data_IF_266546635312
#
_entry.id   IF_266546635312
#
_cell.length_a   1.000
_cell.length_b   1.000
_cell.length_c   1.000
_cell.angle_alpha   90.00
_cell.angle_beta   90.00
_cell.angle_gamma   90.00
#
_symmetry.space_group_name_H-M   'P 1'
#
loop_
_entity.id
_entity.type
_entity.pdbx_description
1 polymer ?
#
# COMPACT_ATOMS: atom_id res chain seq x y z
N UNK A 1 43.53 -39.62 22.08
CA UNK A 1 43.24 -38.23 20.79
C UNK A 1 42.19 -38.70 20.73
N UNK A 2 40.98 -39.81 20.13
CA UNK A 2 39.47 -39.68 19.65
C UNK A 2 38.70 -39.22 20.20
N UNK A 3 39.19 -38.34 22.06
CA UNK A 3 37.97 -37.85 22.55
C UNK A 3 38.08 -36.07 22.44
N UNK A 4 39.58 -35.88 21.83
CA UNK A 4 39.87 -34.77 21.39
C UNK A 4 39.20 -33.95 20.20
N UNK A 5 39.58 -34.85 19.52
CA UNK A 5 39.20 -34.70 17.98
C UNK A 5 37.58 -34.71 18.00
N UNK A 6 36.67 -35.48 18.79
CA UNK A 6 35.20 -35.51 18.68
C UNK A 6 34.86 -33.83 19.77
N UNK A 7 35.48 -33.74 20.29
CA UNK A 7 35.18 -32.18 20.91
C UNK A 7 35.52 -31.08 20.11
N UNK A 8 36.49 -30.98 19.27
CA UNK A 8 37.08 -30.17 18.15
C UNK A 8 36.17 -30.30 16.74
N UNK A 9 35.49 -31.47 16.42
CA UNK A 9 34.27 -31.62 15.67
C UNK A 9 32.68 -31.09 16.64
N UNK A 10 32.69 -31.08 17.61
CA UNK A 10 31.10 -30.33 18.42
C UNK A 10 31.72 -29.21 18.10
N UNK A 11 32.65 -28.62 18.55
CA UNK A 11 32.52 -27.30 18.51
C UNK A 11 32.35 -26.28 17.18
N UNK A 12 33.52 -27.04 16.18
CA UNK A 12 32.75 -26.21 14.72
C UNK A 12 31.25 -26.59 14.27
N UNK A 13 31.14 -28.21 14.34
CA UNK A 13 29.48 -27.95 14.09
C UNK A 13 28.54 -26.85 15.20
N UNK A 14 28.77 -26.83 16.35
CA UNK A 14 27.89 -25.92 17.16
C UNK A 14 28.23 -24.25 16.43
N UNK A 15 29.43 -23.90 16.18
CA UNK A 15 29.71 -22.79 15.50
C UNK A 15 28.68 -22.54 13.91
N UNK A 16 29.01 -23.49 13.42
CA UNK A 16 28.75 -23.19 12.09
C UNK A 16 27.02 -23.73 12.19
N UNK A 17 26.44 -24.07 12.86
CA UNK A 17 24.89 -23.98 13.24
C UNK A 17 24.41 -22.57 13.41
N UNK A 18 25.16 -22.08 14.88
CA UNK A 18 24.69 -20.83 14.99
C UNK A 18 24.97 -19.63 13.82
N UNK A 19 26.02 -19.87 13.16
CA UNK A 19 25.84 -18.86 11.75
C UNK A 19 25.32 -18.71 10.53
N UNK A 20 24.40 -20.71 10.67
CA UNK A 20 23.60 -20.51 10.07
C UNK A 20 22.55 -20.08 10.08
N UNK A 21 22.17 -20.60 11.70
CA UNK A 21 21.04 -19.62 11.66
C UNK A 21 20.71 -17.97 11.83
N UNK A 22 21.91 -17.08 12.03
CA UNK A 22 22.54 -16.05 11.90
C UNK A 22 21.95 -15.30 10.72
N UNK A 23 22.87 -16.12 9.52
CA UNK A 23 22.81 -15.81 8.25
C UNK A 23 21.46 -16.02 7.58
N UNK A 24 20.59 -16.95 8.05
CA UNK A 24 19.26 -17.42 7.64
C UNK A 24 18.12 -16.08 8.20
N UNK A 25 18.09 -15.81 9.42
CA UNK A 25 17.38 -14.75 10.26
C UNK A 25 17.54 -13.51 9.45
N UNK A 26 19.04 -12.78 8.82
CA UNK A 26 19.50 -11.66 8.99
C UNK A 26 19.25 -11.96 7.00
N UNK A 27 18.98 -13.08 6.29
CA UNK A 27 18.56 -12.36 5.70
C UNK A 27 17.03 -12.85 4.97
N UNK A 28 16.44 -13.44 5.93
CA UNK A 28 14.65 -13.27 5.53
C UNK A 28 14.07 -12.13 6.55
N UNK A 29 14.90 -11.39 7.05
CA UNK A 29 14.57 -10.21 7.11
C UNK A 29 14.83 -8.70 6.25
N UNK A 30 16.33 -9.24 5.85
CA UNK A 30 16.25 -8.26 4.56
C UNK A 30 15.35 -8.45 3.29
N UNK A 31 14.71 -9.28 2.56
CA UNK A 31 13.97 -9.61 1.99
C UNK A 31 12.42 -9.34 2.22
N UNK A 32 12.54 -9.67 3.87
CA UNK A 32 11.27 -8.50 4.01
C UNK A 32 10.94 -7.41 3.85
N UNK A 33 12.08 -6.55 4.49
CA UNK A 33 11.96 -4.95 4.38
C UNK A 33 11.95 -4.32 3.31
N UNK A 34 12.70 -5.31 1.95
CA UNK A 34 12.96 -4.84 0.55
C UNK A 34 11.51 -5.22 -0.23
N UNK A 35 10.90 -6.32 0.19
CA UNK A 35 9.78 -6.51 -0.45
C UNK A 35 8.63 -5.77 -0.21
N UNK A 36 8.87 -5.56 1.00
CA UNK A 36 7.84 -4.13 1.82
C UNK A 36 7.84 -2.73 0.83
N UNK A 37 9.40 -2.44 0.32
CA UNK A 37 9.27 -1.23 0.01
C UNK A 37 8.86 -1.26 -1.11
N UNK A 38 8.92 -2.16 -1.87
CA UNK A 38 8.64 -2.39 -3.14
C UNK A 38 7.54 -2.33 -3.38
N UNK A 39 6.22 -2.91 -2.59
CA UNK A 39 5.22 -2.50 -2.71
C UNK A 39 4.23 -1.59 -2.19
N UNK A 40 5.07 -0.34 -1.34
CA UNK A 40 4.97 0.96 -1.25
C UNK A 40 4.92 1.46 -2.52
N UNK A 41 6.58 1.74 -3.40
CA UNK A 41 6.89 2.05 -4.81
C UNK A 41 5.99 1.60 -5.25
N UNK A 42 5.35 0.58 -5.95
CA UNK A 42 4.41 0.18 -6.76
C UNK A 42 3.08 0.53 -6.26
N UNK A 43 2.94 1.02 -5.24
CA UNK A 43 1.29 1.79 -5.12
C UNK A 43 1.11 3.13 -5.54
N UNK A 44 2.30 4.08 -5.23
CA UNK A 44 2.51 5.38 -5.42
C UNK A 44 2.73 5.56 -6.82
N UNK A 45 3.86 4.91 -7.85
CA UNK A 45 3.60 4.34 -9.56
C UNK A 45 2.05 4.07 -9.79
N UNK A 46 1.55 3.32 -9.84
CA UNK A 46 0.43 2.89 -9.71
C UNK A 46 -0.20 4.34 -9.48
N UNK A 47 -0.95 4.63 -8.55
CA UNK A 47 -1.65 6.10 -8.07
C UNK A 47 -1.31 6.99 -8.76
N UNK A 48 -0.22 7.55 -9.36
CA UNK A 48 0.62 8.37 -10.64
C UNK A 48 0.12 7.90 -11.90
N UNK A 49 0.06 6.72 -12.11
CA UNK A 49 -0.14 6.24 -13.45
C UNK A 49 -2.05 6.40 -13.50
N UNK A 50 -2.83 5.58 -12.83
CA UNK A 50 -3.70 5.95 -12.71
C UNK A 50 -4.69 7.07 -13.21
N UNK A 51 -4.16 8.44 -12.10
CA UNK A 51 -4.53 9.47 -12.16
C UNK A 51 -4.01 10.21 -13.55
N UNK A 52 -3.09 9.73 -14.43
CA UNK A 52 -2.46 10.53 -15.65
C UNK A 52 -3.32 10.01 -16.75
N UNK A 53 -4.10 8.55 -16.38
CA UNK A 53 -5.00 7.94 -17.35
C UNK A 53 -6.26 8.39 -17.08
N UNK A 54 -6.92 9.14 -16.56
CA UNK A 54 -8.21 9.51 -16.07
C UNK A 54 -8.40 10.59 -17.02
N UNK A 55 -9.01 10.68 -18.23
CA UNK A 55 -9.37 12.20 -18.79
C UNK A 55 -10.30 12.69 -17.90
N UNK A 56 -10.42 13.53 -17.09
CA UNK A 56 -11.12 14.44 -16.14
C UNK A 56 -11.84 15.41 -16.56
N UNK A 57 -12.51 16.09 -16.76
CA UNK A 57 -12.74 17.58 -16.89
C UNK A 57 -13.49 18.40 -16.02
N UNK A 58 -14.24 17.38 -15.24
CA UNK A 58 -15.02 17.49 -13.62
C UNK A 58 -14.88 16.71 -12.13
N UNK A 59 -15.50 16.52 -11.57
CA UNK A 59 -15.59 15.50 -10.66
C UNK A 59 -17.15 15.41 -9.91
N UNK A 60 -17.96 15.82 -11.30
CA UNK A 60 -19.33 15.78 -10.84
C UNK A 60 -19.95 14.33 -10.80
N UNK A 61 -20.65 14.00 -10.19
CA UNK A 61 -21.45 12.52 -9.95
C UNK A 61 -21.25 11.72 -11.37
N UNK A 62 -21.87 12.69 -12.10
CA UNK A 62 -22.57 12.03 -13.63
C UNK A 62 -21.71 11.40 -14.54
N UNK A 63 -20.02 12.00 -14.51
CA UNK A 63 -18.97 11.67 -15.37
C UNK A 63 -18.01 10.49 -14.47
N UNK A 64 -18.00 11.00 -12.72
CA UNK A 64 -17.66 10.02 -12.06
C UNK A 64 -17.96 8.41 -12.55
N UNK A 65 -19.13 8.18 -12.95
CA UNK A 65 -20.13 7.30 -13.03
C UNK A 65 -19.51 6.12 -14.40
N UNK A 66 -19.26 6.85 -15.48
CA UNK A 66 -18.19 6.48 -16.61
C UNK A 66 -17.02 6.02 -16.18
N UNK A 67 -16.57 6.72 -15.06
CA UNK A 67 -15.32 5.98 -15.25
C UNK A 67 -15.06 5.11 -13.48
N UNK A 68 -16.20 4.51 -13.22
CA UNK A 68 -16.19 3.27 -12.38
C UNK A 68 -15.94 1.79 -12.85
N UNK A 69 -16.71 1.90 -13.69
CA UNK A 69 -16.45 0.49 -14.79
C UNK A 69 -14.77 0.19 -14.93
N UNK A 70 -13.90 1.40 -15.13
CA UNK A 70 -12.58 0.73 -15.74
C UNK A 70 -11.83 1.37 -14.15
N UNK A 71 -12.17 1.83 -13.55
CA UNK A 71 -11.43 1.68 -12.08
C UNK A 71 -11.80 0.90 -11.33
N UNK A 72 -12.78 -0.31 -11.51
CA UNK A 72 -13.40 -1.43 -11.10
C UNK A 72 -12.05 -2.71 -11.15
N UNK A 73 -12.50 -2.59 -12.78
CA UNK A 73 -11.27 -3.40 -13.40
C UNK A 73 -10.11 -3.51 -13.29
N UNK A 74 -9.52 -1.85 -12.67
CA UNK A 74 -7.75 -2.11 -12.38
C UNK A 74 -7.88 -2.79 -10.45
N UNK A 75 -8.81 -3.08 -9.93
CA UNK A 75 -8.88 -3.25 -8.44
C UNK A 75 -8.38 -4.60 -8.20
N UNK A 76 -9.01 -5.41 -9.90
CA UNK A 76 -8.71 -6.52 -9.35
C UNK A 76 -7.72 -7.59 -9.04
N UNK A 77 -6.78 -7.53 -9.66
CA UNK A 77 -5.60 -8.59 -9.57
C UNK A 77 -4.68 -8.35 -8.01
N UNK A 78 -4.66 -6.62 -7.59
CA UNK A 78 -4.14 -6.11 -6.31
C UNK A 78 -4.59 -5.83 -5.61
N UNK A 79 -5.88 -5.97 -4.85
CA UNK A 79 -6.76 -5.98 -3.60
C UNK A 79 -6.36 -4.59 -3.57
N UNK A 80 -6.33 -3.73 -4.48
CA UNK A 80 -6.24 -1.90 -4.35
C UNK A 80 -7.69 -1.57 -4.12
N UNK A 81 -7.48 -0.69 -2.85
CA UNK A 81 -9.08 0.09 -2.45
C UNK A 81 -8.53 1.55 -3.73
N UNK A 82 -9.36 2.08 -4.34
CA UNK A 82 -9.42 3.49 -4.74
C UNK A 82 -10.42 4.37 -4.08
N UNK A 83 -10.09 5.20 -4.00
CA UNK A 83 -11.26 6.36 -3.38
C UNK A 83 -10.99 8.02 -4.22
N UNK A 84 -12.19 8.50 -4.61
CA UNK A 84 -11.92 9.89 -5.33
C UNK A 84 -12.68 11.02 -4.24
N UNK A 85 -11.66 11.87 -4.47
CA UNK A 85 -11.68 12.96 -3.52
C UNK A 85 -11.73 14.15 -3.73
N UNK A 86 -13.14 14.96 -4.13
CA UNK A 86 -12.74 16.55 -4.14
C UNK A 86 -12.08 17.29 -3.32
N UNK A 87 -12.16 18.72 -3.88
CA UNK A 87 -10.81 20.20 -3.03
C UNK A 87 -11.97 19.88 -1.84
N UNK A 88 -12.91 20.00 -1.41
CA UNK A 88 -13.18 20.39 -0.54
C UNK A 88 -13.44 18.82 0.77
N UNK A 89 -12.92 18.24 0.19
CA UNK A 89 -12.43 16.79 0.89
C UNK A 89 -13.83 16.04 0.95
N UNK A 90 -14.98 16.06 0.65
CA UNK A 90 -15.72 15.04 0.56
C UNK A 90 -15.55 13.54 -0.92
N UNK A 91 -15.69 12.57 -0.28
CA UNK A 91 -15.63 11.17 -1.10
C UNK A 91 -16.78 10.97 -2.32
N UNK A 92 -16.06 11.17 -3.21
CA UNK A 92 -17.22 11.14 -4.59
C UNK A 92 -17.63 9.68 -4.87
N UNK A 93 -16.37 9.15 -4.63
CA UNK A 93 -16.19 7.40 -5.02
C UNK A 93 -15.19 6.71 -4.60
N UNK A 94 -15.74 5.54 -3.59
CA UNK A 94 -15.15 4.81 -2.98
C UNK A 94 -15.05 2.82 -3.48
N UNK A 95 -14.25 2.49 -3.59
CA UNK A 95 -14.46 0.53 -4.62
C UNK A 95 -14.93 -0.14 -3.42
N UNK A 96 -14.93 0.02 -1.89
CA UNK A 96 -15.36 -0.92 -1.28
C UNK A 96 -16.12 -0.65 -0.27
N UNK A 97 -16.68 0.76 -0.56
CA UNK A 97 -17.90 1.30 0.68
C UNK A 97 -19.40 2.07 -0.40
N UNK A 98 -20.53 1.71 0.21
CA UNK A 98 -21.57 2.14 -0.61
C UNK A 98 -21.63 3.26 -0.45
N UNK A 99 -21.65 4.59 -1.26
CA UNK A 99 -22.28 5.86 -1.42
C UNK A 99 -22.75 6.56 -0.30
N UNK A 100 -23.27 5.91 0.36
CA UNK A 100 -24.35 6.47 1.55
C UNK A 100 -23.73 6.31 2.75
N UNK A 101 -22.56 5.91 3.01
CA UNK A 101 -21.46 6.08 4.34
C UNK A 101 -19.93 7.01 3.96
N UNK A 102 -20.07 7.21 2.80
CA UNK A 102 -18.86 8.15 2.50
C UNK A 102 -18.58 9.17 2.87
N UNK A 103 -17.74 9.34 4.26
CA UNK A 103 -17.71 10.68 5.08
C UNK A 103 -16.51 11.78 4.33
N UNK A 104 -16.22 12.85 5.21
CA UNK A 104 -15.20 14.10 4.56
C UNK A 104 -13.42 13.42 4.74
N UNK A 105 -13.04 13.26 3.93
CA UNK A 105 -11.40 12.76 4.16
C UNK A 105 -10.62 13.82 3.99
N UNK A 106 -10.91 14.99 3.86
CA UNK A 106 -9.62 16.16 4.12
C UNK A 106 -9.09 16.14 4.78
N UNK A 107 -9.69 16.07 6.00
CA UNK A 107 -8.40 15.88 7.38
C UNK A 107 -7.08 14.79 7.51
N UNK A 108 -7.49 13.58 6.19
CA UNK A 108 -6.44 12.59 6.19
C UNK A 108 -5.41 13.04 5.12
N UNK A 109 -3.97 13.14 6.27
CA UNK A 109 -2.78 13.09 6.21
C UNK A 109 -2.34 13.04 4.27
N UNK A 110 -2.71 12.39 3.87
CA UNK A 110 -2.01 11.75 2.33
C UNK A 110 -3.41 12.52 1.40
N UNK A 111 -4.58 13.27 2.08
CA UNK A 111 -4.98 14.09 0.79
C UNK A 111 -4.81 15.68 1.32
N UNK A 112 -4.20 15.64 2.67
CA UNK A 112 -4.04 16.96 3.09
C UNK A 112 -2.75 17.21 2.66
N UNK A 113 -1.68 16.60 2.29
CA UNK A 113 -0.68 16.93 1.82
C UNK A 113 -0.70 17.49 -0.12
N UNK A 114 -1.27 16.98 -0.41
CA UNK A 114 -1.96 17.00 -1.83
C UNK A 114 -2.49 18.07 -2.12
N UNK A 115 -3.96 18.52 -1.87
CA UNK A 115 -4.62 20.16 -1.60
C UNK A 115 -3.42 20.91 -1.11
N UNK A 116 -2.60 20.92 -0.23
CA UNK A 116 -1.54 21.75 0.06
C UNK A 116 -0.63 22.04 -1.38
N UNK A 117 -0.68 21.07 -2.27
CA UNK A 117 0.25 21.14 -3.34
C UNK A 117 1.24 20.13 -3.37
N UNK A 118 1.18 19.16 -2.54
CA UNK A 118 2.33 17.96 -2.67
C UNK A 118 2.10 16.94 -3.73
N UNK A 119 2.94 16.51 -4.75
CA UNK A 119 2.81 15.90 -5.76
C UNK A 119 2.13 14.46 -5.23
N UNK A 120 2.38 14.00 -4.37
CA UNK A 120 2.00 12.64 -3.38
C UNK A 120 2.01 13.14 -2.17
N UNK A 121 1.07 12.57 -1.46
CA UNK A 121 0.23 12.34 0.38
C UNK A 121 0.64 10.96 0.11
N UNK A 122 1.55 10.71 1.49
CA UNK A 122 1.60 9.36 1.87
C UNK A 122 0.84 8.82 3.44
N UNK A 123 0.08 8.41 4.02
CA UNK A 123 0.20 7.93 5.40
C UNK A 123 0.43 6.67 5.55
N UNK A 124 0.32 5.85 6.53
CA UNK A 124 0.27 4.58 7.30
C UNK A 124 -0.90 4.54 8.22
N UNK A 125 -1.79 4.18 8.70
CA UNK A 125 -2.63 3.78 9.83
C UNK A 125 -3.38 2.27 9.23
N UNK A 126 -3.91 1.82 10.77
CA UNK A 126 -5.25 0.84 11.02
C UNK A 126 -6.33 1.66 10.28
N UNK A 127 -6.82 0.64 9.62
CA UNK A 127 -8.29 1.03 8.80
C UNK A 127 -8.83 0.57 10.32
N UNK A 128 -10.20 1.32 10.16
CA UNK A 128 -10.98 1.44 11.30
C UNK A 128 -12.15 0.21 10.80
N UNK A 129 -12.04 0.54 9.37
CA UNK A 129 -13.10 -0.89 8.56
C UNK A 129 -13.22 -2.29 8.51
N UNK A 130 -11.54 -2.28 8.51
CA UNK A 130 -10.88 -3.76 8.49
C UNK A 130 -9.93 -4.28 9.44
N UNK A 131 -9.25 -3.54 10.29
CA UNK A 131 -8.99 -3.58 11.20
C UNK A 131 -7.38 -3.93 11.57
N UNK A 132 -6.72 -3.66 9.85
CA UNK A 132 -5.59 -3.86 9.11
C UNK A 132 -5.02 -3.08 9.05
N UNK A 133 -4.03 -2.57 9.04
CA UNK A 133 -2.60 -1.39 8.77
C UNK A 133 -2.86 -1.25 7.18
N UNK A 134 -3.15 -0.23 6.96
CA UNK A 134 -3.08 0.02 5.20
C UNK A 134 -1.93 1.28 4.99
N UNK A 135 -1.64 0.82 3.58
CA UNK A 135 -0.88 2.15 3.17
C UNK A 135 -1.92 2.92 2.33
N UNK A 136 -1.44 3.98 2.60
CA UNK A 136 -2.15 4.83 1.84
C UNK A 136 -1.69 5.83 0.51
N UNK A 137 -1.31 6.47 -0.37
CA UNK A 137 -0.96 7.16 -1.11
C UNK A 137 -2.10 7.88 -2.28
N UNK A 138 -1.97 9.13 -1.75
CA UNK A 138 -3.00 10.17 -2.20
C UNK A 138 -2.04 10.99 -3.55
N UNK A 139 -2.65 10.87 -4.66
CA UNK A 139 -1.93 12.14 -5.65
C UNK A 139 -2.77 12.72 -6.36
N UNK A 140 -3.04 14.25 -6.78
CA UNK A 140 -3.35 15.21 -7.60
C UNK A 140 -4.22 14.67 -9.08
N UNK A 141 -5.41 15.17 -8.43
CA UNK A 141 -6.32 14.93 -9.84
C UNK A 141 -6.28 16.09 -10.58
N UNK A 142 -6.01 15.96 -11.96
CA UNK A 142 -5.77 17.70 -12.56
C UNK A 142 -6.87 17.21 -14.10
N UNK A 143 -7.44 18.33 -14.11
CA UNK A 143 -8.58 18.35 -15.38
C UNK A 143 -7.60 18.50 -16.37
N UNK A 144 -7.79 18.23 -17.92
CA UNK A 144 -7.25 18.54 -19.45
C UNK A 144 -6.52 19.79 -19.13
N UNK A 145 -6.99 21.26 -18.87
CA UNK A 145 -5.96 22.03 -18.44
C UNK A 145 -5.06 22.39 -17.08
N UNK A 146 -4.65 21.43 -16.66
CA UNK A 146 -3.63 20.78 -15.87
C UNK A 146 -4.49 21.85 -14.61
N UNK A 147 -5.67 21.84 -14.10
CA UNK A 147 -5.86 22.31 -12.78
C UNK A 147 -6.29 21.23 -11.89
N UNK A 148 -5.88 21.68 -10.74
CA UNK A 148 -6.70 20.09 -9.74
C UNK A 148 -8.16 20.37 -9.71
N UNK A 149 -8.26 19.22 -9.44
CA UNK A 149 -9.80 18.91 -9.32
C UNK A 149 -10.28 18.00 -7.96
N UNK A 150 -9.53 17.45 -7.99
CA UNK A 150 -9.10 16.56 -6.67
C UNK A 150 -7.97 15.79 -6.06
N UNK A 151 -9.04 14.68 -5.61
CA UNK A 151 -7.55 13.63 -5.51
C UNK A 151 -7.75 11.97 -5.28
N UNK A 152 -6.99 11.25 -6.28
CA UNK A 152 -7.03 10.04 -6.34
C UNK A 152 -6.30 9.39 -5.06
N UNK A 153 -6.66 8.68 -4.29
CA UNK A 153 -6.46 7.88 -3.04
C UNK A 153 -6.58 6.32 -3.59
N UNK A 154 -5.26 5.50 -3.80
CA UNK A 154 -5.28 4.32 -3.61
C UNK A 154 -4.77 3.88 -2.23
N UNK A 155 -5.41 2.47 -1.72
CA UNK A 155 -4.69 1.98 -0.76
C UNK A 155 -4.61 0.50 -0.90
N UNK A 156 -3.97 -0.42 0.27
CA UNK A 156 -3.40 -1.59 0.27
C UNK A 156 -2.75 -2.04 1.31
N UNK A 157 -3.64 -3.22 2.38
CA UNK A 157 -3.02 -3.76 3.24
C UNK A 157 -1.48 -3.67 3.02
N UNK A 158 -0.91 -3.41 4.04
CA UNK A 158 0.39 -3.54 4.15
C UNK A 158 0.50 -4.89 5.20
N UNK A 159 0.37 -6.10 4.74
CA UNK A 159 0.80 -7.40 5.82
C UNK A 159 2.22 -6.96 5.39
N UNK A 160 2.63 -6.85 7.49
CA UNK A 160 3.63 -7.47 7.50
C UNK A 160 3.63 -8.91 7.59
N UNK A 161 4.79 -9.64 6.71
CA UNK A 161 4.27 -10.85 7.11
C UNK A 161 4.43 -11.84 7.76
N UNK A 162 3.83 -11.61 9.01
CA UNK A 162 3.30 -12.39 9.89
C UNK A 162 2.67 -13.17 10.12
N UNK A 163 1.82 -13.35 8.87
CA UNK A 163 0.92 -14.76 8.22
C UNK A 163 1.64 -15.91 7.78
N UNK A 164 2.85 -15.58 7.30
CA UNK A 164 3.79 -16.70 6.35
C UNK A 164 3.69 -17.99 7.38
N UNK A 165 4.16 -17.55 8.45
CA UNK A 165 4.30 -18.90 9.62
C UNK A 165 3.20 -19.34 9.99
N UNK A 166 2.09 -18.66 9.62
CA UNK A 166 0.71 -19.45 9.99
C UNK A 166 0.32 -20.59 9.32
N UNK A 167 0.87 -20.17 8.10
CA UNK A 167 0.23 -21.42 7.20
C UNK A 167 1.33 -22.34 6.53
N UNK A 168 2.55 -22.34 7.46
CA UNK A 168 3.34 -23.58 7.65
C UNK A 168 3.76 -24.72 8.27
N UNK A 169 2.89 -24.37 9.05
CA UNK A 169 2.21 -24.80 10.42
C UNK A 169 0.91 -26.12 10.34
N UNK A 170 1.29 -26.57 8.77
CA UNK A 170 0.17 -28.08 8.74
C UNK A 170 1.33 -29.09 8.44
#
# INVERSE_FOLDING_TARGET
MKKLQLRIILIFVLIFSILSVCIGTFSSKLLRDHAFSSQKEQLEENAILISSLLPLKSLESTQVQDLIAPLSELQQPNNQRVTLVSLDGTVIYDSKVIKDNLGNHGNRIEIKKVLEGAKIGTAERKSDSTNETLYYVGVPLNNQDGQLIGVLRLSKPINKMENVDQQIRL
#
